data_IF_307693260756
#
_entry.id   IF_307693260756
#
_cell.length_a   1.000
_cell.length_b   1.000
_cell.length_c   1.000
_cell.angle_alpha   90.00
_cell.angle_beta   90.00
_cell.angle_gamma   90.00
#
_symmetry.space_group_name_H-M   'P 1'
#
loop_
_entity.id
_entity.type
_entity.pdbx_description
1 polymer ?
#
# COMPACT_ATOMS: atom_id res chain seq x y z
N UNK A 1 -6.45 -14.89 32.59
CA UNK A 1 -4.84 -15.22 32.35
C UNK A 1 -4.87 -14.88 30.86
N UNK A 2 -5.61 -14.39 30.02
CA UNK A 2 -5.50 -13.81 28.86
C UNK A 2 -4.87 -12.55 28.64
N UNK A 3 -5.40 -11.58 29.61
CA UNK A 3 -5.13 -10.17 29.78
C UNK A 3 -3.99 -9.68 30.03
N UNK A 4 -3.18 -10.30 30.99
CA UNK A 4 -1.77 -10.36 31.51
C UNK A 4 -0.88 -10.78 30.41
N UNK A 5 -1.13 -11.98 29.97
CA UNK A 5 -0.10 -12.27 28.70
C UNK A 5 -0.11 -11.14 27.56
N UNK A 6 -1.14 -10.78 27.33
CA UNK A 6 -1.29 -9.46 26.53
C UNK A 6 -0.72 -8.58 26.36
N UNK A 7 -0.62 -7.83 27.66
CA UNK A 7 -0.02 -6.77 28.24
C UNK A 7 1.60 -7.00 28.06
N UNK A 8 2.19 -8.01 28.61
CA UNK A 8 3.49 -8.52 28.51
C UNK A 8 4.15 -8.63 26.88
N UNK A 9 3.66 -9.01 26.32
CA UNK A 9 3.62 -9.14 24.97
C UNK A 9 3.79 -7.54 24.18
N UNK A 10 2.90 -6.68 24.65
CA UNK A 10 3.08 -5.51 24.04
C UNK A 10 4.04 -4.88 24.55
N UNK A 11 4.16 -4.75 25.81
CA UNK A 11 5.40 -4.06 27.07
C UNK A 11 7.03 -4.75 26.30
N UNK A 12 6.88 -6.25 25.72
CA UNK A 12 8.19 -6.70 25.29
C UNK A 12 8.44 -5.92 23.99
N UNK A 13 7.44 -5.90 22.99
CA UNK A 13 7.68 -5.09 21.85
C UNK A 13 8.06 -4.12 22.02
N UNK A 14 7.58 -3.05 22.73
CA UNK A 14 7.60 -1.24 23.40
C UNK A 14 9.05 -1.45 23.46
N UNK A 15 9.29 -2.53 24.55
CA UNK A 15 11.08 -2.40 24.93
C UNK A 15 11.61 -2.53 24.30
N UNK A 16 11.47 -3.38 23.35
CA UNK A 16 12.45 -3.66 22.25
C UNK A 16 12.72 -2.94 21.36
N UNK A 17 12.06 -2.46 20.69
CA UNK A 17 11.89 -1.26 20.02
C UNK A 17 12.27 0.54 20.61
N UNK A 18 12.39 0.53 22.05
CA UNK A 18 12.63 1.44 22.88
C UNK A 18 14.52 1.25 22.72
N UNK A 19 14.84 -0.32 23.14
CA UNK A 19 16.28 -0.70 22.90
C UNK A 19 16.65 -0.33 21.77
N UNK A 20 16.44 -0.57 20.64
CA UNK A 20 16.79 -0.60 19.66
C UNK A 20 16.63 0.92 18.77
N UNK A 21 16.14 2.11 19.24
CA UNK A 21 16.63 3.27 19.12
C UNK A 21 16.99 3.95 20.13
N UNK A 22 17.84 3.38 21.38
CA UNK A 22 18.62 3.78 22.33
C UNK A 22 19.67 3.73 21.82
N UNK A 23 20.11 2.46 21.47
CA UNK A 23 21.41 1.63 20.86
C UNK A 23 21.44 2.64 19.20
N UNK A 24 20.59 3.14 18.01
CA UNK A 24 20.86 3.22 17.27
C UNK A 24 21.06 5.01 17.49
N UNK A 25 20.89 5.78 18.57
CA UNK A 25 21.31 6.71 19.26
C UNK A 25 22.64 7.01 19.97
N UNK A 26 22.89 5.78 20.73
CA UNK A 26 24.27 5.81 21.23
C UNK A 26 25.59 5.40 20.06
N UNK A 27 25.34 4.68 19.20
CA UNK A 27 25.76 4.25 17.84
C UNK A 27 26.27 6.16 16.73
N UNK A 28 25.06 6.62 17.21
CA UNK A 28 25.85 7.94 16.30
C UNK A 28 26.48 8.99 17.27
N UNK A 29 26.01 8.94 18.46
CA UNK A 29 26.95 9.31 19.46
C UNK A 29 28.59 9.25 19.90
N UNK A 30 28.65 8.03 20.06
CA UNK A 30 29.91 7.21 19.77
C UNK A 30 30.74 7.44 18.34
N UNK A 31 30.33 8.65 17.11
CA UNK A 31 30.63 8.18 15.90
C UNK A 31 31.36 6.99 15.25
N UNK A 32 30.62 5.45 15.95
CA UNK A 32 30.85 4.38 14.82
C UNK A 32 30.57 4.58 13.59
N UNK A 33 29.41 5.23 12.92
CA UNK A 33 28.61 4.90 11.56
C UNK A 33 29.04 6.62 11.91
N UNK A 34 29.30 7.11 10.42
CA UNK A 34 29.77 8.76 9.83
C UNK A 34 28.23 8.85 9.75
N UNK A 35 27.71 9.85 9.80
CA UNK A 35 26.45 10.83 9.86
C UNK A 35 25.74 10.86 8.59
N UNK A 36 26.65 10.49 7.69
CA UNK A 36 26.11 10.20 6.04
C UNK A 36 25.75 8.80 5.80
N UNK A 37 26.25 8.38 6.76
CA UNK A 37 25.62 6.68 6.52
C UNK A 37 24.20 6.55 7.37
N UNK A 38 24.33 6.88 8.56
CA UNK A 38 23.02 6.93 9.38
C UNK A 38 22.85 7.89 10.28
N UNK A 39 22.30 9.15 10.33
CA UNK A 39 21.97 9.53 10.82
C UNK A 39 21.28 9.37 12.04
N UNK A 40 21.45 9.87 13.04
CA UNK A 40 20.88 9.67 14.37
C UNK A 40 19.14 10.25 14.82
N UNK A 41 18.67 9.50 15.83
CA UNK A 41 16.94 9.77 15.63
C UNK A 41 17.00 10.77 16.00
N UNK A 42 17.65 11.68 16.68
CA UNK A 42 17.55 13.19 17.18
C UNK A 42 17.86 14.24 16.01
N UNK A 43 18.58 14.30 14.74
CA UNK A 43 18.70 14.60 13.86
C UNK A 43 17.90 14.56 12.84
N UNK A 44 17.31 13.52 12.75
CA UNK A 44 15.53 13.08 11.87
C UNK A 44 14.76 14.20 12.59
N UNK A 45 14.83 13.98 13.81
CA UNK A 45 13.97 14.21 15.32
C UNK A 45 13.93 16.20 14.65
N UNK A 46 15.02 16.72 14.81
CA UNK A 46 15.28 17.64 14.52
C UNK A 46 14.81 18.58 13.26
N UNK A 47 15.12 17.64 12.04
CA UNK A 47 15.24 17.91 10.51
C UNK A 47 13.42 17.70 10.15
N UNK A 48 12.32 17.32 11.25
CA UNK A 48 10.78 16.97 10.70
C UNK A 48 10.40 18.62 11.26
N UNK A 49 11.25 19.41 12.54
CA UNK A 49 10.89 20.61 13.22
C UNK A 49 11.42 21.23 11.80
N UNK A 50 12.64 21.31 11.48
CA UNK A 50 13.36 22.53 10.55
C UNK A 50 12.33 22.46 9.29
N UNK A 51 12.15 21.51 8.87
CA UNK A 51 12.27 20.84 7.18
C UNK A 51 10.01 21.18 7.33
N UNK A 52 9.56 21.44 8.37
CA UNK A 52 7.99 20.98 8.25
C UNK A 52 7.28 21.30 7.17
N UNK A 53 7.33 22.82 6.78
CA UNK A 53 6.50 23.06 5.74
C UNK A 53 6.51 22.29 4.13
N UNK A 54 8.09 22.27 3.89
CA UNK A 54 8.09 21.62 2.76
C UNK A 54 7.81 19.86 2.84
N UNK A 55 7.97 19.37 4.01
CA UNK A 55 7.72 17.86 4.56
C UNK A 55 5.99 17.67 4.13
N UNK A 56 5.36 19.09 4.83
CA UNK A 56 3.73 19.31 4.52
C UNK A 56 3.44 19.11 3.16
N UNK A 57 3.97 20.29 2.14
CA UNK A 57 3.89 20.57 0.87
C UNK A 57 3.87 19.51 -0.17
N UNK A 58 5.22 18.48 0.39
CA UNK A 58 5.74 17.31 -0.49
C UNK A 58 4.41 16.24 -0.46
N UNK A 59 4.26 16.07 1.18
CA UNK A 59 3.55 14.90 1.46
C UNK A 59 1.72 14.93 1.36
N UNK A 60 1.29 16.38 0.81
CA UNK A 60 -0.12 16.70 0.26
C UNK A 60 -0.22 16.25 -1.61
N UNK A 61 0.87 16.49 -1.94
CA UNK A 61 1.03 15.88 -3.47
C UNK A 61 1.68 14.49 -3.55
N UNK A 62 2.35 14.31 -2.80
CA UNK A 62 2.73 12.33 -2.41
C UNK A 62 0.71 12.04 -2.40
N UNK A 63 0.42 12.23 -1.08
CA UNK A 63 -0.95 11.57 -0.85
C UNK A 63 -1.93 11.91 -1.83
N UNK A 64 -2.16 13.30 -2.63
CA UNK A 64 -3.08 13.22 -3.59
C UNK A 64 -2.57 12.27 -4.84
N UNK A 65 -1.36 11.97 -5.23
CA UNK A 65 -1.07 11.52 -6.65
C UNK A 65 -1.46 9.45 -6.14
N UNK A 66 -1.02 9.15 -4.85
CA UNK A 66 -1.35 8.18 -4.63
C UNK A 66 -2.55 7.47 -3.91
N UNK A 67 -3.69 8.61 -3.42
CA UNK A 67 -5.27 8.54 -3.01
C UNK A 67 -5.88 8.21 -4.30
N UNK A 68 -5.36 9.13 -5.82
CA UNK A 68 -6.23 8.90 -7.13
C UNK A 68 -5.90 7.74 -7.67
N UNK A 69 -4.57 7.48 -7.63
CA UNK A 69 -4.05 5.91 -8.65
C UNK A 69 -4.86 5.17 -7.47
N UNK A 70 -4.68 4.65 -6.42
CA UNK A 70 -5.46 4.14 -5.43
C UNK A 70 -6.94 3.55 -5.66
N UNK A 71 -7.68 5.14 -5.66
CA UNK A 71 -8.99 4.75 -5.75
C UNK A 71 -9.34 4.17 -7.53
N UNK A 72 -8.68 4.30 -8.39
CA UNK A 72 -8.21 4.17 -9.99
C UNK A 72 -8.55 2.63 -9.67
N UNK A 73 -7.10 2.04 -9.31
CA UNK A 73 -6.91 0.96 -9.11
C UNK A 73 -7.84 -0.08 -8.34
N UNK A 74 -8.17 0.46 -7.16
CA UNK A 74 -9.55 -0.25 -6.92
C UNK A 74 -10.77 -0.47 -7.81
N UNK A 75 -11.21 0.80 -8.18
CA UNK A 75 -12.46 0.25 -8.99
C UNK A 75 -12.19 -0.88 -10.64
N UNK A 76 -10.51 -0.85 -10.82
CA UNK A 76 -10.22 -1.59 -12.46
C UNK A 76 -9.77 -2.79 -11.61
N UNK A 77 -9.22 -3.41 -10.64
CA UNK A 77 -9.40 -4.19 -9.49
C UNK A 77 -11.08 -5.20 -9.61
N UNK A 78 -11.92 -4.33 -8.98
CA UNK A 78 -13.46 -4.85 -8.51
C UNK A 78 -13.43 -5.33 -10.12
N UNK A 79 -13.64 -4.65 -11.02
CA UNK A 79 -13.74 -4.74 -12.42
C UNK A 79 -13.43 -6.11 -13.53
N UNK A 80 -12.21 -5.93 -13.17
CA UNK A 80 -11.53 -7.08 -13.68
C UNK A 80 -11.46 -8.22 -12.94
N UNK A 81 -11.79 -8.23 -10.94
CA UNK A 81 -12.09 -9.36 -10.74
C UNK A 81 -13.82 -10.07 -10.92
N UNK A 82 -14.58 -9.06 -11.00
CA UNK A 82 -15.85 -9.67 -11.36
C UNK A 82 -15.83 -9.91 -13.10
N UNK A 83 -15.46 -9.85 -13.53
CA UNK A 83 -14.99 -10.03 -15.14
C UNK A 83 -14.75 -11.64 -15.21
N UNK A 84 -13.89 -11.46 -14.63
CA UNK A 84 -12.72 -13.26 -14.34
C UNK A 84 -13.53 -13.63 -13.92
N UNK A 85 -14.05 -13.99 -12.74
CA UNK A 85 -15.18 -14.76 -12.38
C UNK A 85 -16.14 -15.12 -12.95
N UNK A 86 -17.13 -14.05 -13.80
CA UNK A 86 -18.06 -14.36 -14.45
C UNK A 86 -17.40 -15.45 -15.72
N UNK A 87 -16.44 -14.86 -16.30
CA UNK A 87 -15.85 -15.67 -17.83
C UNK A 87 -14.67 -15.98 -17.42
N UNK A 88 -14.62 -17.23 -17.29
CA UNK A 88 -13.77 -18.20 -17.33
C UNK A 88 -12.68 -18.00 -18.68
N UNK A 89 -12.81 -17.78 -19.72
CA UNK A 89 -11.86 -17.32 -20.95
C UNK A 89 -11.14 -15.81 -20.70
N UNK A 90 -11.91 -14.87 -19.63
CA UNK A 90 -11.42 -13.77 -19.03
C UNK A 90 -10.09 -13.87 -18.47
N UNK A 91 -10.37 -14.98 -17.42
CA UNK A 91 -9.58 -15.40 -16.63
C UNK A 91 -8.43 -15.76 -17.01
N UNK A 92 -8.51 -16.77 -17.81
CA UNK A 92 -7.37 -17.51 -18.47
C UNK A 92 -6.56 -16.77 -19.10
N UNK A 93 -6.99 -15.56 -19.93
CA UNK A 93 -6.45 -14.52 -20.83
C UNK A 93 -5.36 -13.64 -20.21
N UNK A 94 -6.32 -12.74 -19.00
CA UNK A 94 -5.92 -11.91 -18.14
C UNK A 94 -4.93 -12.26 -17.03
N UNK A 95 -5.24 -12.95 -16.05
CA UNK A 95 -4.48 -13.77 -15.35
C UNK A 95 -3.09 -13.96 -15.52
N UNK A 96 -2.52 -14.94 -17.00
CA UNK A 96 -1.22 -15.33 -16.77
C UNK A 96 -0.73 -13.42 -17.13
N UNK A 97 -1.02 -12.65 -17.88
CA UNK A 97 -0.55 -11.49 -18.60
C UNK A 97 0.18 -10.74 -16.99
N UNK A 98 -1.26 -10.03 -15.58
CA UNK A 98 -1.20 -9.71 -14.93
C UNK A 98 -0.17 -10.59 -13.75
N UNK A 99 0.32 -11.69 -13.77
CA UNK A 99 1.62 -12.34 -12.93
C UNK A 99 2.60 -12.00 -13.67
N UNK A 100 2.51 -11.97 -14.94
CA UNK A 100 4.07 -11.20 -16.08
C UNK A 100 4.41 -10.53 -15.48
N UNK A 101 3.02 -9.24 -15.63
CA UNK A 101 3.83 -7.80 -15.15
C UNK A 101 4.09 -7.68 -13.33
N UNK A 102 3.57 -8.26 -12.83
CA UNK A 102 3.84 -8.28 -11.05
C UNK A 102 5.43 -8.75 -11.02
N UNK A 103 5.82 -9.59 -11.80
CA UNK A 103 7.37 -9.78 -11.92
C UNK A 103 8.54 -8.82 -12.33
N UNK A 104 8.07 -7.92 -13.08
CA UNK A 104 8.79 -6.91 -13.53
C UNK A 104 9.06 -5.78 -12.10
N UNK A 105 10.17 -5.53 -12.32
CA UNK A 105 10.74 -3.99 -11.02
C UNK A 105 9.88 -3.19 -11.18
N UNK A 106 9.38 -2.57 -9.95
CA UNK A 106 8.50 -1.17 -10.56
C UNK A 106 9.41 -0.24 -10.70
N UNK A 107 10.58 0.02 -10.05
CA UNK A 107 11.97 0.94 -10.57
C UNK A 107 12.08 0.79 -11.88
N UNK A 108 11.72 -0.42 -12.74
CA UNK A 108 12.38 -1.02 -14.19
C UNK A 108 11.48 -0.22 -14.69
N UNK A 109 9.99 0.02 -14.72
CA UNK A 109 8.71 0.22 -15.08
C UNK A 109 8.83 1.79 -14.93
N UNK A 110 8.86 2.79 -14.33
CA UNK A 110 8.83 4.36 -13.99
C UNK A 110 9.42 4.63 -15.50
N UNK A 111 10.99 4.60 -15.61
CA UNK A 111 10.96 5.14 -16.95
C UNK A 111 10.33 4.99 -18.15
N UNK A 112 10.13 3.95 -18.39
CA UNK A 112 9.65 3.15 -19.53
C UNK A 112 8.48 3.91 -19.55
N UNK A 113 7.46 3.97 -18.60
CA UNK A 113 6.50 4.74 -18.58
C UNK A 113 6.47 6.23 -18.89
N UNK A 114 7.61 7.20 -18.31
CA UNK A 114 8.28 8.65 -18.51
C UNK A 114 7.87 8.87 -20.13
N UNK A 115 8.58 7.43 -20.82
CA UNK A 115 8.99 7.77 -21.67
C UNK A 115 8.15 7.39 -22.95
N UNK A 116 6.76 6.63 -22.97
CA UNK A 116 5.54 6.65 -23.07
C UNK A 116 5.04 7.85 -23.21
N UNK A 117 4.63 8.29 -21.98
CA UNK A 117 3.28 9.16 -21.54
C UNK A 117 3.92 10.84 -21.12
N UNK A 118 5.58 10.87 -20.93
CA UNK A 118 6.40 12.12 -20.97
C UNK A 118 6.31 12.21 -19.72
N UNK A 119 6.68 13.53 -18.95
CA UNK A 119 6.70 13.56 -17.89
C UNK A 119 5.29 14.28 -17.33
N UNK A 120 4.99 14.03 -16.15
CA UNK A 120 3.11 14.56 -15.08
C UNK A 120 2.94 13.53 -14.12
N UNK A 121 1.29 13.54 -14.60
CA UNK A 121 0.83 13.00 -13.43
C UNK A 121 0.17 11.43 -13.82
N UNK A 122 0.36 11.58 -15.62
CA UNK A 122 -0.14 9.95 -16.24
C UNK A 122 0.68 9.01 -16.17
N UNK A 123 2.04 9.22 -16.01
CA UNK A 123 3.02 7.98 -16.05
C UNK A 123 3.05 7.46 -14.32
N UNK A 124 2.55 8.24 -13.85
CA UNK A 124 2.53 7.90 -12.27
C UNK A 124 1.47 7.22 -11.78
N UNK A 125 0.38 7.69 -11.95
CA UNK A 125 -0.97 7.31 -12.17
C UNK A 125 -0.70 5.81 -12.66
N UNK A 126 -0.11 5.20 -13.74
CA UNK A 126 -0.17 4.00 -14.52
C UNK A 126 0.58 3.22 -13.72
N UNK A 127 1.90 3.55 -13.27
CA UNK A 127 2.52 2.79 -12.46
C UNK A 127 1.92 2.14 -11.07
N UNK A 128 0.87 3.27 -10.62
CA UNK A 128 0.67 3.13 -8.96
C UNK A 128 -0.47 2.24 -9.94
N UNK A 129 -1.35 1.89 -10.75
CA UNK A 129 -2.80 1.24 -11.14
C UNK A 129 -2.14 -0.13 -11.18
N UNK A 130 -0.80 -0.34 -12.03
CA UNK A 130 -0.07 -1.70 -12.51
C UNK A 130 0.04 -2.09 -10.96
N UNK A 131 0.35 -1.41 -9.97
CA UNK A 131 1.17 -2.27 -8.76
C UNK A 131 0.24 -2.20 -7.88
N UNK A 132 -1.16 -1.97 -7.59
CA UNK A 132 -2.61 -2.07 -6.70
C UNK A 132 -3.54 -3.16 -7.00
N UNK A 133 -3.40 -2.99 -8.56
CA UNK A 133 -4.75 -3.84 -9.44
C UNK A 133 -4.14 -5.36 -8.83
N UNK A 134 -3.54 -6.17 -8.97
CA UNK A 134 -2.75 -7.41 -8.96
C UNK A 134 -3.38 -7.74 -7.35
N UNK A 135 -2.73 -7.45 -6.83
CA UNK A 135 -3.12 -7.81 -5.29
C UNK A 135 -4.66 -7.88 -4.93
N UNK A 136 -5.29 -7.19 -5.13
CA UNK A 136 -7.09 -6.76 -5.30
C UNK A 136 -7.75 -7.62 -5.95
N UNK A 137 -7.23 -8.16 -7.16
CA UNK A 137 -7.90 -8.92 -8.02
C UNK A 137 -7.87 -10.44 -7.18
N UNK A 138 -6.18 -11.01 -7.15
CA UNK A 138 -5.87 -12.04 -6.46
C UNK A 138 -6.98 -12.46 -5.44
N UNK A 139 -7.02 -11.63 -4.64
CA UNK A 139 -7.68 -12.03 -3.20
C UNK A 139 -9.11 -11.75 -3.18
N UNK A 140 -9.14 -11.26 -4.58
CA UNK A 140 -11.14 -10.98 -4.69
C UNK A 140 -11.39 -12.48 -5.34
N UNK A 141 -10.25 -12.51 -6.30
CA UNK A 141 -10.51 -13.96 -6.86
C UNK A 141 -10.82 -15.50 -6.07
N UNK A 142 -9.70 -15.10 -4.94
CA UNK A 142 -9.73 -16.34 -4.24
C UNK A 142 -11.21 -16.52 -2.93
N UNK A 143 -11.55 -15.07 -2.13
CA UNK A 143 -12.34 -14.82 -1.83
C UNK A 143 -14.12 -15.00 -2.91
N UNK A 144 -13.99 -15.24 -4.33
CA UNK A 144 -14.66 -15.71 -5.23
C UNK A 144 -15.21 -17.29 -5.22
N UNK A 145 -13.47 -17.88 -4.74
CA UNK A 145 -13.49 -19.22 -4.94
C UNK A 145 -13.66 -20.18 -3.29
N UNK A 146 -13.59 -19.40 -2.09
CA UNK A 146 -13.99 -19.48 -1.24
C UNK A 146 -15.59 -19.51 -0.37
N UNK A 147 -16.25 -19.22 -1.51
CA UNK A 147 -17.47 -18.99 -1.27
C UNK A 147 -18.14 -20.45 -0.57
N UNK A 148 -19.15 -20.82 -0.10
CA UNK A 148 -20.12 -22.05 0.38
C UNK A 148 -20.77 -22.42 -1.03
N UNK A 149 -20.38 -23.78 -1.72
CA UNK A 149 -20.63 -24.78 -2.25
C UNK A 149 -21.94 -24.78 -2.04
N UNK A 150 -22.33 -24.86 -1.08
CA UNK A 150 -23.98 -25.40 -0.66
C UNK A 150 -24.90 -24.45 -0.29
N UNK A 151 -24.25 -23.01 -0.08
CA UNK A 151 -24.92 -21.69 -0.32
C UNK A 151 -25.23 -21.58 -2.02
N UNK A 152 -24.49 -21.56 -2.66
CA UNK A 152 -24.24 -21.72 -4.22
C UNK A 152 -25.77 -22.38 -4.75
N UNK A 153 -25.55 -23.88 -4.64
CA UNK A 153 -27.01 -24.85 -4.50
C UNK A 153 -28.21 -23.97 -4.43
N UNK A 154 -28.31 -23.55 -3.25
CA UNK A 154 -29.38 -22.83 -2.37
C UNK A 154 -30.14 -21.86 -3.38
N UNK A 155 -29.17 -21.04 -4.19
CA UNK A 155 -28.91 -19.86 -5.20
C UNK A 155 -29.67 -20.62 -6.28
N UNK A 156 -29.13 -21.72 -6.70
CA UNK A 156 -29.48 -22.41 -8.33
C UNK A 156 -30.75 -22.91 -8.06
N UNK A 157 -31.17 -23.40 -6.91
CA UNK A 157 -32.77 -23.84 -6.49
C UNK A 157 -33.91 -22.76 -6.53
N UNK A 158 -33.19 -21.48 -5.67
CA UNK A 158 -34.21 -20.78 -5.95
C UNK A 158 -34.37 -19.69 -7.75
N UNK A 159 -33.44 -20.10 -8.09
CA UNK A 159 -33.32 -19.57 -9.85
C UNK A 159 -32.89 -18.45 -9.74
N UNK A 160 -31.83 -18.17 -9.26
CA UNK A 160 -31.55 -16.94 -9.01
C UNK A 160 -30.79 -17.04 -9.81
N UNK A 161 -30.12 -15.29 -10.78
CA UNK A 161 -29.36 -15.55 -11.99
C UNK A 161 -27.89 -15.21 -11.59
N UNK A 162 -27.33 -15.15 -12.48
CA UNK A 162 -25.55 -14.77 -11.71
C UNK A 162 -25.38 -13.63 -11.35
N UNK A 163 -25.87 -12.29 -11.91
CA UNK A 163 -25.75 -11.32 -11.07
C UNK A 163 -26.47 -11.00 -9.80
N UNK A 164 -28.16 -11.32 -9.33
CA UNK A 164 -28.07 -12.40 -8.07
C UNK A 164 -27.46 -12.52 -7.46
N UNK A 165 -26.79 -13.88 -7.56
CA UNK A 165 -25.77 -14.70 -6.62
C UNK A 165 -24.46 -13.76 -6.68
N UNK A 166 -24.15 -13.04 -7.41
CA UNK A 166 -22.84 -12.02 -7.34
C UNK A 166 -22.94 -10.89 -6.74
N UNK A 167 -24.20 -10.12 -6.34
CA UNK A 167 -24.50 -8.86 -5.99
C UNK A 167 -24.76 -9.61 -4.11
N UNK A 168 -25.67 -10.68 -4.21
CA UNK A 168 -26.24 -10.94 -2.53
C UNK A 168 -25.19 -11.99 -1.92
N UNK A 169 -24.25 -12.56 -2.51
CA UNK A 169 -23.65 -13.86 -1.80
C UNK A 169 -22.12 -13.22 -2.24
N UNK A 170 -21.67 -13.44 -3.42
CA UNK A 170 -20.62 -13.72 -3.96
C UNK A 170 -19.41 -12.29 -3.36
N UNK A 171 -20.09 -11.16 -3.15
CA UNK A 171 -19.59 -9.96 -2.93
C UNK A 171 -19.32 -9.79 -1.48
N UNK A 172 -20.40 -9.79 -1.03
CA UNK A 172 -20.40 -9.55 1.15
C UNK A 172 -19.33 -11.28 1.23
N UNK A 173 -19.21 -12.43 0.70
CA UNK A 173 -18.87 -13.51 1.34
C UNK A 173 -16.87 -12.95 1.27
N UNK A 174 -16.63 -12.35 -0.12
CA UNK A 174 -15.69 -11.76 -0.91
C UNK A 174 -15.15 -10.58 0.17
N UNK A 175 -15.71 -9.76 1.07
CA UNK A 175 -15.28 -8.61 1.22
C UNK A 175 -14.53 -8.87 2.06
N UNK A 176 -13.93 -9.77 3.10
CA UNK A 176 -12.84 -10.32 4.00
C UNK A 176 -11.76 -10.20 3.33
N UNK A 177 -11.68 -10.86 2.01
CA UNK A 177 -10.55 -11.34 1.14
C UNK A 177 -10.24 -9.65 0.36
N UNK A 178 -11.18 -8.63 -0.15
CA UNK A 178 -10.99 -7.57 -0.59
C UNK A 178 -10.18 -6.65 0.49
N UNK A 179 -10.80 -6.61 1.79
CA UNK A 179 -9.81 -6.02 2.51
C UNK A 179 -8.36 -6.22 2.61
N UNK A 180 -7.92 -7.67 2.50
CA UNK A 180 -7.11 -8.15 3.00
C UNK A 180 -6.22 -7.85 1.91
N UNK A 181 -6.48 -7.72 0.58
CA UNK A 181 -5.44 -7.37 -0.52
C UNK A 181 -5.40 -5.75 -0.95
N UNK A 182 -6.61 -5.14 -0.69
CA UNK A 182 -6.60 -3.30 -0.41
C UNK A 182 -5.44 -2.92 0.52
N UNK A 183 -5.28 -4.07 2.01
CA UNK A 183 -4.09 -3.59 2.40
C UNK A 183 -2.38 -3.79 2.19
N UNK A 184 -2.38 -4.59 1.28
CA UNK A 184 -1.22 -4.96 0.37
C UNK A 184 -1.02 -3.56 -0.55
N UNK A 185 -2.18 -3.40 -1.39
CA UNK A 185 -2.45 -2.06 -2.28
C UNK A 185 -1.91 -0.94 -1.78
N UNK A 186 -2.35 -0.72 -0.53
CA UNK A 186 -2.14 0.88 -0.07
C UNK A 186 -0.49 0.97 -0.23
N UNK A 187 0.39 -0.15 0.84
CA UNK A 187 1.41 0.16 1.35
C UNK A 187 2.37 0.08 -0.84
N UNK A 188 1.70 -0.60 -1.78
CA UNK A 188 2.49 -0.28 -3.19
C UNK A 188 1.88 0.49 -3.60
N UNK A 189 1.09 1.00 -3.42
CA UNK A 189 0.25 2.44 -4.04
C UNK A 189 1.47 3.76 -3.19
N UNK A 190 1.72 3.75 -1.98
CA UNK A 190 2.94 4.60 -1.87
C UNK A 190 4.00 4.31 -2.32
N UNK A 191 4.79 3.38 -1.83
CA UNK A 191 5.58 2.81 -3.01
C UNK A 191 6.05 3.22 -4.02
N UNK A 192 4.95 2.89 -4.69
CA UNK A 192 4.96 3.46 -6.38
C UNK A 192 4.71 4.51 -6.53
N UNK A 193 4.20 5.70 -5.76
CA UNK A 193 3.79 6.51 -6.06
C UNK A 193 5.65 7.70 -5.78
N UNK A 194 6.07 7.24 -4.33
CA UNK A 194 7.50 8.05 -4.50
C UNK A 194 8.53 7.26 -5.51
N UNK A 195 8.24 6.04 -6.29
CA UNK A 195 9.44 5.76 -7.05
C UNK A 195 8.78 6.16 -8.40
N UNK A 196 7.65 6.55 -8.42
CA UNK A 196 7.05 7.30 -9.77
C UNK A 196 8.23 9.11 -10.18
N UNK A 197 7.46 9.55 -8.67
CA UNK A 197 8.26 10.54 -8.12
C UNK A 197 9.81 10.64 -8.35
N UNK A 198 10.59 10.28 -8.17
CA UNK A 198 11.70 9.74 -8.38
C UNK A 198 12.12 9.85 -9.94
N UNK A 199 11.81 9.77 -10.97
CA UNK A 199 11.94 9.66 -12.51
C UNK A 199 11.34 11.00 -12.80
N UNK A 200 9.90 11.76 -12.91
CA UNK A 200 9.19 12.55 -13.22
C UNK A 200 8.64 13.52 -12.83
N UNK A 201 8.88 13.89 -11.20
CA UNK A 201 8.27 14.44 -10.30
C UNK A 201 8.83 15.89 -10.17
N UNK A 202 8.06 17.20 -10.02
CA UNK A 202 8.37 18.54 -9.85
C UNK A 202 8.33 18.89 -7.97
N UNK A 203 7.02 18.06 -7.88
CA UNK A 203 6.33 17.75 -6.16
C UNK A 203 6.01 16.14 -6.08
N UNK A 204 6.56 16.07 -4.74
CA UNK A 204 6.24 14.79 -3.99
C UNK A 204 7.61 14.49 -2.88
N UNK A 205 7.35 13.22 -1.82
CA UNK A 205 8.32 13.43 -0.98
C UNK A 205 9.30 12.23 -1.57
N UNK A 206 9.44 11.70 -2.67
CA UNK A 206 10.19 11.22 -3.78
C UNK A 206 11.34 12.20 -4.30
N UNK A 207 10.56 13.34 -4.60
CA UNK A 207 11.58 14.33 -4.91
C UNK A 207 12.10 14.95 -4.06
N UNK A 208 11.75 15.39 -3.17
CA UNK A 208 12.39 16.05 -1.74
C UNK A 208 13.46 14.92 -1.33
N UNK A 209 13.25 14.04 -1.12
CA UNK A 209 13.96 13.10 -0.67
C UNK A 209 15.64 12.85 -1.90
N UNK A 210 15.01 12.97 -3.21
CA UNK A 210 16.26 13.06 -4.81
C UNK A 210 17.00 13.92 -4.13
N UNK A 211 16.46 15.09 -3.62
CA UNK A 211 17.19 16.70 -3.74
C UNK A 211 17.45 17.10 -2.51
N UNK A 212 17.20 15.94 -1.11
CA UNK A 212 17.68 16.13 0.11
C UNK A 212 18.99 15.76 -0.25
N UNK A 213 19.04 14.14 -0.40
CA UNK A 213 20.33 13.68 -1.02
C UNK A 213 21.31 14.39 -2.10
N UNK A 214 21.16 14.91 -2.84
CA UNK A 214 21.89 15.89 -4.06
C UNK A 214 22.58 16.65 -3.07
N UNK A 215 21.47 17.44 -2.19
CA UNK A 215 22.32 18.11 -1.09
C UNK A 215 22.95 17.78 0.19
N UNK A 216 23.15 16.56 0.29
CA UNK A 216 24.01 16.17 1.57
C UNK A 216 23.22 16.58 2.69
N UNK A 217 21.83 16.51 2.79
CA UNK A 217 20.44 16.70 3.89
C UNK A 217 20.45 15.36 4.46
N UNK A 218 21.40 14.29 4.76
CA UNK A 218 20.77 12.52 4.78
C UNK A 218 19.61 13.02 6.03
N UNK A 219 19.68 13.70 7.12
CA UNK A 219 18.60 13.89 8.42
C UNK A 219 17.35 14.05 7.81
N UNK A 220 17.27 15.06 6.63
CA UNK A 220 16.17 15.42 6.30
C UNK A 220 15.71 13.88 5.70
N UNK A 221 16.64 13.55 4.41
CA UNK A 221 16.33 12.15 3.43
C UNK A 221 15.76 10.92 4.72
N UNK A 222 16.15 10.79 5.46
CA UNK A 222 15.56 9.48 6.61
C UNK A 222 14.58 10.32 7.44
N UNK A 223 14.54 11.45 7.52
CA UNK A 223 13.13 12.10 8.11
C UNK A 223 11.75 12.10 7.18
N UNK A 224 12.05 11.61 5.46
CA UNK A 224 11.52 11.55 4.49
C UNK A 224 10.80 10.33 4.46
N UNK A 225 11.68 9.46 4.79
CA UNK A 225 11.71 8.13 4.92
C UNK A 225 10.78 7.15 5.97
N UNK A 226 11.02 7.64 7.22
CA UNK A 226 10.30 7.51 8.04
C UNK A 226 8.67 8.40 8.12
N UNK A 227 8.83 9.59 7.44
CA UNK A 227 7.29 9.77 7.25
C UNK A 227 6.52 8.59 5.84
N UNK A 228 7.01 8.59 4.93
CA UNK A 228 6.38 7.83 4.23
C UNK A 228 5.73 6.56 4.74
N UNK A 229 6.85 6.03 5.45
CA UNK A 229 6.46 4.73 6.06
C UNK A 229 4.97 4.54 7.01
N UNK A 230 5.11 5.96 8.08
CA UNK A 230 4.07 6.24 8.78
C UNK A 230 2.85 6.67 8.19
N UNK A 231 2.69 7.57 6.97
CA UNK A 231 1.74 7.64 6.18
C UNK A 231 1.27 6.28 5.41
N UNK A 232 2.30 5.44 5.27
CA UNK A 232 1.90 3.71 4.15
C UNK A 232 0.70 3.22 5.62
N UNK A 233 1.93 3.28 7.31
CA UNK A 233 1.07 2.39 8.27
C UNK A 233 -0.26 3.02 8.72
N UNK A 234 -0.38 4.21 8.81
CA UNK A 234 -1.79 5.10 8.97
C UNK A 234 -3.06 4.92 7.35
N UNK A 235 -2.46 4.61 6.56
CA UNK A 235 -3.36 4.41 5.28
C UNK A 235 -3.49 2.46 5.62
N UNK A 236 -2.70 1.48 5.77
CA UNK A 236 -3.10 0.52 6.44
C UNK A 236 -4.12 0.67 7.54
N UNK A 237 -3.79 0.94 8.43
CA UNK A 237 -4.81 1.44 9.80
C UNK A 237 -6.02 1.76 9.35
N UNK A 238 -6.04 2.96 8.44
CA UNK A 238 -7.69 3.24 7.93
C UNK A 238 -8.51 1.59 7.62
N UNK A 239 -7.82 1.26 6.52
CA UNK A 239 -8.21 0.35 5.64
C UNK A 239 -8.80 -0.78 6.99
N UNK A 240 -8.08 -1.00 8.14
CA UNK A 240 -8.25 -2.13 9.17
C UNK A 240 -9.40 -1.17 9.68
N UNK A 241 -9.45 -0.25 10.07
CA UNK A 241 -10.82 0.38 10.86
C UNK A 241 -12.30 0.64 9.61
N UNK A 242 -12.08 0.61 8.66
CA UNK A 242 -13.14 0.35 7.45
C UNK A 242 -13.55 -0.97 7.25
N UNK A 243 -12.90 -1.90 7.80
CA UNK A 243 -13.01 -3.42 7.32
C UNK A 243 -13.85 -3.49 9.21
N UNK A 244 -13.68 -3.33 10.20
CA UNK A 244 -13.98 -3.59 11.15
C UNK A 244 -15.50 -2.52 11.14
N UNK A 245 -15.36 -1.88 10.60
CA UNK A 245 -16.71 -1.03 10.61
C UNK A 245 -17.99 -1.55 9.34
N UNK A 246 -16.96 -1.74 8.06
CA UNK A 246 -18.24 -2.62 7.32
C UNK A 246 -18.72 -4.25 7.44
N UNK A 247 -17.25 -5.00 8.27
CA UNK A 247 -17.79 -6.52 8.64
C UNK A 247 -18.43 -6.50 9.81
N UNK A 248 -18.98 -5.78 10.37
CA UNK A 248 -19.54 -5.87 11.52
C UNK A 248 -20.61 -7.05 12.06
N UNK A 249 -21.16 -8.18 10.80
CA UNK A 249 -21.89 -9.07 10.86
C UNK A 249 -21.10 -10.14 11.12
N UNK A 250 -19.55 -10.49 10.73
CA UNK A 250 -18.80 -11.72 10.64
C UNK A 250 -18.39 -11.59 12.69
N UNK A 251 -18.63 -10.85 13.40
CA UNK A 251 -18.20 -10.93 14.78
C UNK A 251 -18.51 -12.05 15.98
N UNK A 252 -19.35 -12.77 14.97
CA UNK A 252 -20.19 -13.86 15.95
C UNK A 252 -19.52 -14.93 15.69
#
# INVERSE_FOLDING_TARGET
>A
MSLVKRYSKQLIGFAGFSCLLVLWQLAGFLNILPKFVLPTPLEIGNAFVRDRALLIHHSLSTLQVALIGLVIGVLLAAGFAILMDSFQWVNDLVYPFMVVIQTIPTIALAPILVLWFGYGMLPKLVLIIITVVFPIVVSLLDGFRHCDQDILRLFQIMQANRFQTLVHYKIPAALPYFFAGLRVSVSYAFISTVVSEWLGGFDGLGVYMIQSKKLFQYDTMFAIIVLISAISLLGMFLVDQLERTILKWKKD
#
